data_IF_003994139163
#
_entry.id   IF_003994139163
#
_cell.length_a   1.000
_cell.length_b   1.000
_cell.length_c   1.000
_cell.angle_alpha   90.00
_cell.angle_beta   90.00
_cell.angle_gamma   90.00
#
_symmetry.space_group_name_H-M   'P 1'
#
loop_
_entity.id
_entity.type
_entity.pdbx_description
1 polymer ?
#
# COMPACT_ATOMS: atom_id res chain seq x y z
N UNK A 1 -14.00 23.30 -15.49
CA UNK A 1 -14.58 22.38 -15.10
C UNK A 1 -14.01 21.30 -15.15
N UNK A 2 -12.95 20.94 -15.50
CA UNK A 2 -12.55 19.20 -15.89
C UNK A 2 -12.07 18.62 -14.13
N UNK A 3 -11.57 19.13 -13.05
CA UNK A 3 -11.22 18.77 -11.76
C UNK A 3 -12.26 18.26 -10.75
N UNK A 4 -13.14 18.62 -11.00
CA UNK A 4 -14.01 18.63 -9.68
C UNK A 4 -14.10 16.52 -9.64
N UNK A 5 -13.89 15.99 -10.26
CA UNK A 5 -13.61 14.42 -9.71
C UNK A 5 -12.40 14.40 -8.75
N UNK A 6 -11.24 15.28 -8.95
CA UNK A 6 -10.24 15.02 -7.80
C UNK A 6 -10.34 15.08 -6.85
N UNK A 7 -11.55 16.41 -6.08
CA UNK A 7 -11.98 16.17 -5.26
C UNK A 7 -12.39 15.33 -4.58
N UNK A 8 -13.16 14.06 -4.76
CA UNK A 8 -13.27 12.98 -4.53
C UNK A 8 -12.11 12.30 -3.99
N UNK A 9 -11.35 12.47 -4.43
CA UNK A 9 -9.73 11.20 -4.03
C UNK A 9 -9.01 12.35 -3.04
N UNK A 10 -9.42 13.30 -3.33
CA UNK A 10 -8.83 13.65 -1.70
C UNK A 10 -9.59 13.73 -0.61
N UNK A 11 -10.50 13.67 -0.81
CA UNK A 11 -11.73 13.25 0.53
C UNK A 11 -11.51 11.94 0.39
N UNK A 12 -11.42 11.02 -0.28
CA UNK A 12 -11.17 9.15 0.36
C UNK A 12 -9.89 9.53 0.88
N UNK A 13 -8.39 10.16 0.57
CA UNK A 13 -7.26 10.36 1.39
C UNK A 13 -7.73 10.85 2.66
N UNK A 14 -8.40 11.97 2.77
CA UNK A 14 -8.73 12.64 4.20
C UNK A 14 -9.39 11.55 5.09
N UNK A 15 -10.28 10.80 4.28
CA UNK A 15 -11.06 9.83 5.16
C UNK A 15 -9.44 8.41 5.79
N UNK A 16 -9.02 8.20 4.68
CA UNK A 16 -7.96 7.28 5.59
C UNK A 16 -6.78 7.59 6.55
N UNK A 17 -6.71 8.82 5.90
CA UNK A 17 -6.07 9.73 7.10
C UNK A 17 -6.46 9.81 8.69
N UNK A 18 -7.97 10.36 8.39
CA UNK A 18 -8.70 10.27 9.37
C UNK A 18 -9.00 8.97 10.46
N UNK A 19 -8.71 7.76 10.14
CA UNK A 19 -8.96 6.56 10.50
C UNK A 19 -7.44 6.04 11.07
N UNK A 20 -6.90 6.40 10.20
CA UNK A 20 -5.16 6.12 10.58
C UNK A 20 -4.88 7.06 12.08
N UNK A 21 -5.54 8.13 12.19
CA UNK A 21 -5.56 9.93 13.44
C UNK A 21 -6.64 8.92 14.27
N UNK A 22 -7.15 8.31 14.41
CA UNK A 22 -8.15 7.86 15.35
C UNK A 22 -7.59 6.41 15.91
N UNK A 23 -7.24 5.95 14.90
CA UNK A 23 -6.55 4.69 15.60
C UNK A 23 -5.40 4.94 16.43
N UNK A 24 -4.46 5.74 16.20
CA UNK A 24 -3.28 6.13 16.58
C UNK A 24 -3.85 6.88 17.88
N UNK A 25 -4.90 7.91 18.05
CA UNK A 25 -4.95 8.19 19.65
C UNK A 25 -6.01 6.98 19.94
N UNK A 26 -6.77 6.76 19.58
CA UNK A 26 -7.49 5.56 20.61
C UNK A 26 -8.29 4.91 19.51
N UNK A 27 -7.82 3.40 19.49
CA UNK A 27 -8.02 2.55 18.70
C UNK A 27 -8.90 1.76 19.26
N UNK A 28 -9.56 2.08 20.45
CA UNK A 28 -11.03 1.19 20.91
C UNK A 28 -11.98 2.28 20.27
N UNK A 29 -12.18 3.59 19.60
CA UNK A 29 -13.29 4.27 19.23
C UNK A 29 -13.50 3.19 17.70
N UNK A 30 -12.50 2.86 16.74
CA UNK A 30 -12.59 2.39 15.54
C UNK A 30 -12.83 0.19 16.21
N UNK A 31 -13.40 -0.24 17.30
CA UNK A 31 -13.38 -1.14 17.87
C UNK A 31 -12.20 -2.17 17.96
N UNK A 32 -11.21 -1.28 18.44
CA UNK A 32 -9.56 -1.96 18.45
C UNK A 32 -9.21 -1.70 19.79
N UNK A 33 -8.88 -3.04 20.40
CA UNK A 33 -8.45 -3.13 22.04
C UNK A 33 -6.97 -3.17 21.80
N UNK A 34 -6.50 -3.41 20.61
CA UNK A 34 -4.96 -2.92 20.44
C UNK A 34 -4.87 -2.96 19.22
N UNK A 35 -3.89 -2.15 18.65
CA UNK A 35 -3.28 -2.17 16.95
C UNK A 35 -2.25 -3.10 17.09
N UNK A 36 -1.40 -3.71 17.81
CA UNK A 36 -0.38 -4.48 18.00
C UNK A 36 -1.04 -5.69 18.18
N UNK A 37 -2.42 -6.08 18.56
CA UNK A 37 -3.03 -7.40 18.23
C UNK A 37 -4.05 -7.59 17.54
N UNK A 38 -3.80 -7.96 16.57
CA UNK A 38 -5.07 -8.58 15.54
C UNK A 38 -6.05 -9.75 16.54
N UNK A 39 -4.81 -10.56 16.81
CA UNK A 39 -5.51 -12.17 17.08
C UNK A 39 -6.42 -11.50 18.44
N UNK A 40 -6.63 -10.33 19.42
CA UNK A 40 -7.12 -9.79 20.03
C UNK A 40 -8.82 -9.26 19.18
N UNK A 41 -9.13 -9.29 17.76
CA UNK A 41 -9.98 -9.08 16.83
C UNK A 41 -10.47 -10.77 16.85
N UNK A 42 -10.24 -11.30 17.50
CA UNK A 42 -10.74 -13.06 16.99
C UNK A 42 -11.86 -12.45 18.19
N UNK A 43 -13.51 -12.92 16.86
CA UNK A 43 -14.42 -13.14 17.58
C UNK A 43 -14.92 -14.17 18.09
N UNK A 44 -16.14 -14.70 18.96
CA UNK A 44 -16.48 -15.78 19.48
C UNK A 44 -16.93 -16.89 18.68
N UNK A 45 -16.40 -17.07 17.42
CA UNK A 45 -17.04 -17.81 16.35
C UNK A 45 -15.71 -18.37 15.09
N UNK A 46 -15.58 -19.62 15.41
CA UNK A 46 -14.81 -19.70 13.91
C UNK A 46 -15.29 -19.59 12.20
N UNK A 47 -16.54 -19.17 12.15
CA UNK A 47 -17.38 -18.98 10.37
C UNK A 47 -17.16 -17.74 10.59
N UNK A 48 -16.82 -17.53 8.96
CA UNK A 48 -16.81 -15.73 8.87
C UNK A 48 -18.79 -15.87 8.52
N UNK A 49 -18.96 -14.36 8.90
CA UNK A 49 -19.73 -13.74 8.99
C UNK A 49 -20.17 -12.69 7.89
N UNK A 50 -21.24 -12.50 7.23
CA UNK A 50 -21.60 -11.76 5.97
C UNK A 50 -21.78 -10.60 6.70
N UNK A 51 -21.76 -9.56 5.38
CA UNK A 51 -22.05 -8.51 5.90
C UNK A 51 -23.39 -7.72 6.99
N UNK A 52 -23.70 -6.81 7.49
CA UNK A 52 -24.56 -6.53 8.43
C UNK A 52 -24.62 -4.81 8.56
N UNK A 53 -25.61 -4.24 8.74
CA UNK A 53 -25.93 -2.87 9.00
C UNK A 53 -25.07 -2.18 10.23
N UNK A 54 -24.31 -3.11 10.90
CA UNK A 54 -23.53 -2.13 12.01
C UNK A 54 -22.04 -1.78 11.64
N UNK A 55 -21.78 -0.58 12.28
CA UNK A 55 -20.12 -0.36 12.04
C UNK A 55 -19.56 -1.14 11.76
N UNK A 56 -19.49 -2.06 12.85
CA UNK A 56 -18.17 -3.07 13.20
C UNK A 56 -18.34 -4.19 11.92
N UNK A 57 -19.52 -4.65 11.27
CA UNK A 57 -19.88 -5.53 10.52
C UNK A 57 -20.31 -5.18 9.14
N UNK A 58 -20.11 -3.65 8.78
CA UNK A 58 -19.81 -3.32 8.02
C UNK A 58 -19.56 -4.06 6.62
N UNK A 59 -18.54 -4.81 6.63
CA UNK A 59 -17.94 -5.19 5.72
C UNK A 59 -18.06 -7.11 6.32
N UNK A 60 -18.72 -7.33 7.07
CA UNK A 60 -19.00 -9.13 7.18
C UNK A 60 -17.62 -9.27 8.64
N UNK A 61 -17.03 -10.38 8.66
CA UNK A 61 -16.35 -10.95 9.71
C UNK A 61 -15.25 -11.62 8.55
N UNK A 62 -14.24 -12.30 8.54
CA UNK A 62 -13.02 -12.20 8.67
C UNK A 62 -12.99 -13.86 9.37
N UNK A 63 -11.57 -14.81 9.00
CA UNK A 63 -11.44 -15.87 9.53
C UNK A 63 -11.41 -15.63 11.17
N UNK A 64 -11.62 -16.54 12.00
CA UNK A 64 -11.37 -16.29 13.40
C UNK A 64 -12.74 -15.09 14.18
N UNK A 65 -13.45 -14.58 13.10
CA UNK A 65 -14.14 -13.82 13.41
C UNK A 65 -14.02 -12.16 13.60
N UNK A 66 -12.82 -12.13 12.73
CA UNK A 66 -12.32 -10.85 13.51
C UNK A 66 -13.47 -10.02 12.17
N UNK A 67 -13.72 -8.59 12.57
CA UNK A 67 -14.51 -7.94 12.11
C UNK A 67 -13.65 -7.38 10.61
N UNK A 68 -13.83 -7.25 9.50
CA UNK A 68 -12.85 -6.72 8.29
C UNK A 68 -12.59 -5.47 8.75
N UNK A 69 -13.62 -4.15 8.87
CA UNK A 69 -13.33 -2.80 8.16
C UNK A 69 -12.70 -2.56 9.33
N UNK A 70 -12.79 -2.93 11.06
CA UNK A 70 -12.01 -2.24 12.07
C UNK A 70 -11.03 -2.92 11.64
N UNK A 71 -10.25 -4.16 11.13
CA UNK A 71 -8.88 -4.02 10.98
C UNK A 71 -8.03 -4.05 10.05
N UNK A 72 -9.39 -3.67 8.40
CA UNK A 72 -8.60 -2.82 7.52
C UNK A 72 -7.95 -1.01 7.89
N UNK A 73 -8.92 -0.72 8.54
CA UNK A 73 -8.50 0.34 9.60
C UNK A 73 -7.06 0.77 10.14
N UNK A 74 -7.33 -0.72 10.99
CA UNK A 74 -6.36 -0.45 12.12
C UNK A 74 -4.77 -1.25 11.29
N UNK A 75 -5.25 -1.62 10.45
CA UNK A 75 -3.45 -1.95 9.63
C UNK A 75 -2.56 -0.86 8.95
N UNK A 76 -3.42 0.54 8.94
CA UNK A 76 -3.16 1.67 8.19
C UNK A 76 -1.98 1.98 9.26
N UNK A 77 -2.01 1.38 10.66
CA UNK A 77 -0.55 1.86 11.64
C UNK A 77 0.47 1.18 11.42
N UNK A 78 0.24 -0.02 10.21
CA UNK A 78 1.66 -0.50 10.06
C UNK A 78 1.73 -0.48 8.31
N UNK A 79 1.03 -0.05 7.60
CA UNK A 79 0.75 0.00 6.52
C UNK A 79 1.55 1.15 5.68
N UNK A 80 0.72 2.05 6.62
CA UNK A 80 1.19 3.54 5.74
C UNK A 80 2.63 3.86 6.80
N UNK A 81 3.53 3.87 7.69
CA UNK A 81 4.32 3.76 7.62
C UNK A 81 5.63 2.69 7.07
N UNK A 82 5.09 1.67 6.75
CA UNK A 82 5.95 0.98 5.50
C UNK A 82 6.44 1.52 4.03
N UNK A 83 4.40 1.86 3.69
CA UNK A 83 4.93 2.98 2.43
C UNK A 83 5.65 4.02 2.20
N UNK A 84 5.31 4.75 3.60
CA UNK A 84 6.40 5.63 3.82
C UNK A 84 7.62 5.47 3.82
N UNK A 85 8.22 4.27 4.59
CA UNK A 85 9.84 4.44 4.60
C UNK A 85 10.21 3.46 2.95
N UNK A 86 9.54 2.79 2.68
CA UNK A 86 9.73 2.50 1.12
C UNK A 86 9.86 3.62 -0.17
N UNK A 87 8.75 4.66 0.14
CA UNK A 87 8.99 5.62 -0.76
C UNK A 87 10.12 6.64 -0.39
N UNK A 88 10.69 6.48 0.97
CA UNK A 88 11.36 7.90 1.42
C UNK A 88 13.16 6.63 0.29
N UNK A 89 13.32 5.42 0.76
CA UNK A 89 14.27 5.10 0.27
C UNK A 89 13.92 4.84 -1.12
N UNK A 90 13.16 4.40 -1.76
CA UNK A 90 13.15 5.11 -3.05
C UNK A 90 13.68 5.83 -3.64
N UNK A 91 13.14 7.13 -3.47
CA UNK A 91 13.53 8.41 -3.35
C UNK A 91 15.33 8.90 -3.15
N UNK A 92 15.74 8.10 -1.88
CA UNK A 92 17.15 8.43 -1.98
C UNK A 92 18.19 7.45 -2.85
N UNK A 93 17.41 6.53 -3.15
CA UNK A 93 17.93 5.50 -4.82
C UNK A 93 18.10 6.24 -6.07
N UNK A 94 16.87 7.33 -6.42
CA UNK A 94 16.20 8.21 -7.45
C UNK A 94 17.64 9.26 -7.04
N UNK A 95 17.85 10.16 -5.62
CA UNK A 95 18.84 11.19 -5.75
C UNK A 95 20.01 10.55 -6.20
N UNK A 96 20.53 9.15 -5.56
CA UNK A 96 21.82 8.48 -5.77
C UNK A 96 22.31 8.38 -7.33
N UNK A 97 20.85 7.65 -8.32
CA UNK A 97 20.91 7.28 -9.21
C UNK A 97 21.18 8.34 -10.64
N UNK A 98 19.88 9.57 -9.90
CA UNK A 98 20.33 10.98 -10.90
C UNK A 98 21.53 11.26 -10.90
N UNK A 99 22.34 11.47 -10.03
CA UNK A 99 23.41 12.20 -10.13
C UNK A 99 24.81 11.00 -10.61
N UNK A 100 24.57 9.83 -10.60
CA UNK A 100 25.31 8.85 -11.50
C UNK A 100 24.94 8.80 -12.94
N UNK A 101 23.49 9.43 -13.55
CA UNK A 101 23.09 9.46 -14.62
C UNK A 101 23.78 10.49 -15.89
N UNK A 102 25.08 10.78 -15.86
CA UNK A 102 25.88 11.22 -16.63
C UNK A 102 27.02 10.40 -16.80
N UNK A 103 27.14 9.13 -16.48
CA UNK A 103 27.99 8.47 -16.72
C UNK A 103 27.27 7.15 -17.65
N UNK A 104 27.92 6.47 -18.84
CA UNK A 104 27.44 6.51 -20.17
C UNK A 104 26.97 5.13 -19.61
N UNK A 105 27.83 4.23 -18.85
CA UNK A 105 27.22 2.95 -18.50
C UNK A 105 26.54 2.67 -17.57
N UNK A 106 26.65 3.76 -16.16
CA UNK A 106 25.11 3.79 -15.66
C UNK A 106 24.35 3.92 -16.65
N UNK A 107 24.06 5.11 -17.38
CA UNK A 107 22.53 5.78 -18.26
C UNK A 107 22.07 4.05 -18.73
N UNK A 108 23.43 3.13 -19.13
CA UNK A 108 22.60 2.00 -20.35
C UNK A 108 21.87 0.98 -19.20
N UNK A 109 22.92 0.62 -18.31
CA UNK A 109 22.14 -0.10 -16.89
C UNK A 109 21.47 0.32 -16.74
N UNK A 110 21.16 1.59 -16.23
CA UNK A 110 19.69 2.11 -16.03
C UNK A 110 18.58 2.00 -16.50
N UNK A 111 18.85 2.26 -18.28
CA UNK A 111 17.68 2.41 -19.40
C UNK A 111 16.64 0.87 -19.64
N UNK A 112 18.13 0.11 -19.08
CA UNK A 112 17.51 -1.77 -18.86
C UNK A 112 16.97 -2.12 -18.15
N UNK A 113 17.41 -1.48 -16.89
CA UNK A 113 16.54 -1.67 -15.08
C UNK A 113 15.08 -1.31 -15.66
N UNK A 114 15.07 0.22 -16.20
CA UNK A 114 14.11 0.45 -16.36
C UNK A 114 12.95 -0.24 -17.64
N UNK A 115 13.42 -1.02 -18.35
CA UNK A 115 12.51 -1.75 -20.15
C UNK A 115 12.17 -2.42 -19.09
N UNK A 116 12.44 -3.41 -18.25
CA UNK A 116 11.86 -4.29 -17.35
C UNK A 116 11.12 -4.24 -16.90
N UNK A 117 10.18 -4.90 -16.66
CA UNK A 117 8.54 -4.80 -16.70
C UNK A 117 7.95 -4.59 -15.13
N UNK A 118 7.28 -4.34 -14.19
CA UNK A 118 6.59 -4.36 -13.46
C UNK A 118 6.98 -5.59 -12.57
N UNK A 119 6.68 -6.22 -13.22
CA UNK A 119 6.92 -8.21 -12.48
C UNK A 119 8.06 -8.15 -11.83
N UNK A 120 9.35 -7.30 -12.51
CA UNK A 120 10.50 -7.82 -12.07
C UNK A 120 10.75 -7.18 -10.48
N UNK A 121 10.03 -5.73 -10.60
CA UNK A 121 9.59 -5.36 -9.34
C UNK A 121 9.80 -6.14 -8.17
N UNK A 122 8.51 -6.67 -8.71
CA UNK A 122 7.59 -7.31 -7.50
C UNK A 122 8.52 -8.64 -7.13
N UNK A 123 9.25 -9.16 -8.03
CA UNK A 123 10.59 -10.65 -7.92
C UNK A 123 11.61 -9.92 -7.24
N UNK A 124 12.17 -8.37 -7.36
CA UNK A 124 13.45 -7.85 -6.64
C UNK A 124 12.61 -8.11 -4.95
N UNK A 125 11.49 -7.07 -4.77
CA UNK A 125 11.67 -7.18 -3.53
C UNK A 125 11.06 -8.42 -2.79
N UNK A 126 10.74 -9.52 -3.41
CA UNK A 126 10.39 -10.39 -2.60
C UNK A 126 11.66 -11.03 -2.43
N UNK A 127 12.72 -11.24 -3.48
CA UNK A 127 13.88 -11.68 -3.27
C UNK A 127 14.98 -10.71 -1.79
N UNK A 128 14.56 -9.74 -1.84
CA UNK A 128 14.97 -9.10 -0.84
C UNK A 128 14.77 -9.08 0.56
N UNK A 129 13.57 -9.52 0.78
CA UNK A 129 12.86 -9.83 1.56
C UNK A 129 12.93 -11.09 2.01
N UNK A 130 13.37 -12.16 1.11
CA UNK A 130 13.41 -13.60 1.31
C UNK A 130 15.06 -13.55 2.41
N UNK A 131 15.80 -12.73 1.78
CA UNK A 131 17.37 -12.86 2.43
C UNK A 131 17.31 -11.86 3.30
N UNK A 132 16.61 -11.06 3.30
CA UNK A 132 16.94 -9.90 4.36
C UNK A 132 16.07 -10.54 6.56
N UNK A 133 15.23 -11.35 5.67
CA UNK A 133 14.66 -11.91 7.18
C UNK A 133 12.77 -11.03 7.13
N UNK A 134 12.16 -11.66 8.27
CA UNK A 134 10.69 -11.05 8.52
C UNK A 134 10.81 -9.71 9.28
N UNK A 135 10.91 -8.84 8.43
CA UNK A 135 11.21 -7.51 9.67
C UNK A 135 10.07 -6.43 8.58
N UNK A 136 9.68 -5.61 9.57
CA UNK A 136 9.15 -3.80 8.47
C UNK A 136 10.05 -3.21 7.65
N UNK A 137 11.85 -3.90 8.01
CA UNK A 137 12.38 -2.80 7.75
C UNK A 137 12.90 -3.37 6.75
N UNK A 138 12.90 -4.81 6.60
CA UNK A 138 13.14 -5.45 5.02
C UNK A 138 11.99 -5.12 4.21
N UNK A 139 10.99 -5.48 4.69
CA UNK A 139 9.95 -5.39 3.67
C UNK A 139 10.32 -4.32 3.06
N UNK A 140 10.00 -2.82 3.83
CA UNK A 140 10.11 -1.44 3.30
C UNK A 140 11.70 -1.12 2.51
N UNK A 141 12.49 -2.04 3.02
CA UNK A 141 13.90 -1.82 1.95
C UNK A 141 13.55 -2.42 0.86
N UNK A 142 12.92 -3.91 0.70
CA UNK A 142 13.08 -4.60 -0.53
C UNK A 142 12.33 -3.78 -1.56
N UNK A 143 10.58 -3.32 -1.17
CA UNK A 143 9.54 -2.21 -1.55
C UNK A 143 10.47 -1.43 -2.32
N UNK A 144 11.07 -0.65 -1.89
CA UNK A 144 11.51 0.76 -1.75
C UNK A 144 12.98 0.46 -2.53
N UNK A 145 13.68 -0.09 -2.41
CA UNK A 145 14.88 -1.04 -4.08
C UNK A 145 14.09 -1.10 -5.03
N UNK A 146 12.87 -1.59 -4.86
CA UNK A 146 12.19 -2.15 -6.40
C UNK A 146 11.35 -0.83 -7.41
N UNK A 147 10.78 0.01 -6.40
CA UNK A 147 9.93 0.93 -7.25
C UNK A 147 11.17 2.39 -8.12
N UNK A 148 12.12 2.37 -6.93
CA UNK A 148 12.94 3.36 -7.55
C UNK A 148 12.95 3.94 -9.10
N UNK A 149 13.17 2.83 -10.20
CA UNK A 149 13.10 3.13 -11.50
C UNK A 149 11.95 3.60 -12.43
N UNK A 150 10.75 3.51 -11.70
CA UNK A 150 9.43 4.21 -11.91
C UNK A 150 9.56 5.83 -11.58
N UNK A 151 10.36 5.82 -10.01
CA UNK A 151 10.35 7.73 -10.50
C UNK A 151 11.53 7.92 -11.45
N UNK A 152 12.52 7.51 -11.87
CA UNK A 152 14.02 7.57 -12.41
C UNK A 152 12.83 7.65 -14.10
N UNK A 153 11.57 7.25 -14.61
CA UNK A 153 11.10 7.33 -15.52
C UNK A 153 10.55 9.08 -15.19
N UNK A 154 10.01 9.22 -14.23
CA UNK A 154 9.40 10.51 -14.15
C UNK A 154 10.42 11.74 -13.86
N UNK A 155 11.66 11.46 -13.74
CA UNK A 155 12.92 12.68 -13.24
C UNK A 155 13.15 13.41 -13.83
N UNK A 156 12.39 13.41 -15.68
CA UNK A 156 12.71 14.21 -16.31
C UNK A 156 12.35 16.18 -16.27
N UNK A 157 11.30 16.31 -15.55
CA UNK A 157 11.57 17.46 -15.06
C UNK A 157 12.13 18.19 -14.31
N UNK A 158 11.98 19.73 -13.61
CA UNK A 158 12.72 20.23 -13.02
C UNK A 158 12.22 19.81 -11.43
N UNK A 159 13.21 20.22 -10.72
CA UNK A 159 12.69 19.37 -9.30
C UNK A 159 12.14 20.81 -8.63
N UNK A 160 10.41 20.84 -8.80
CA UNK A 160 9.38 21.68 -8.06
C UNK A 160 9.19 20.83 -6.65
N UNK A 161 9.05 21.80 -5.87
CA UNK A 161 8.12 20.93 -4.13
C UNK A 161 6.78 20.27 -4.85
N UNK A 162 6.18 20.49 -5.65
CA UNK A 162 4.62 19.99 -5.94
C UNK A 162 5.15 18.87 -6.62
N UNK A 163 6.01 18.86 -7.18
CA UNK A 163 6.53 17.57 -8.55
C UNK A 163 7.17 16.66 -7.22
N UNK A 164 7.79 16.73 -6.50
CA UNK A 164 8.18 15.90 -4.97
C UNK A 164 6.91 15.14 -4.26
N UNK A 165 6.29 16.34 -4.25
CA UNK A 165 4.94 15.77 -3.52
C UNK A 165 4.19 14.58 -4.28
N UNK A 166 4.20 14.82 -5.51
CA UNK A 166 3.32 14.12 -7.00
C UNK A 166 4.22 13.26 -7.09
N UNK A 167 5.40 12.57 -6.34
CA UNK A 167 6.56 11.39 -6.31
C UNK A 167 6.12 11.00 -5.40
N UNK A 168 5.81 11.40 -3.65
CA UNK A 168 5.66 10.33 -2.44
C UNK A 168 4.36 10.17 -2.87
N UNK A 169 2.87 10.67 -3.21
CA UNK A 169 1.97 10.37 -3.49
C UNK A 169 1.54 9.31 -4.03
N UNK A 170 2.22 9.23 -5.15
CA UNK A 170 2.29 8.02 -6.25
C UNK A 170 3.15 6.95 -5.67
N UNK A 171 4.15 6.92 -4.54
CA UNK A 171 4.61 6.39 -3.87
C UNK A 171 4.43 5.20 -3.07
N UNK A 172 3.72 6.51 -2.43
CA UNK A 172 2.36 5.63 -1.08
C UNK A 172 1.85 4.65 -1.47
N UNK A 173 1.15 5.36 -2.74
CA UNK A 173 0.52 3.97 -3.44
C UNK A 173 0.60 2.95 -3.92
N UNK A 174 1.72 3.08 -4.46
CA UNK A 174 2.38 1.82 -5.20
C UNK A 174 3.26 1.04 -4.27
N UNK A 175 3.98 1.52 -2.99
CA UNK A 175 4.38 0.91 -2.22
C UNK A 175 3.52 -0.14 -1.38
N UNK A 176 2.34 0.32 -1.28
CA UNK A 176 1.49 -0.29 -0.62
C UNK A 176 0.82 -1.42 -1.41
N UNK A 177 0.35 -0.90 -2.42
CA UNK A 177 0.36 -1.93 -3.39
C UNK A 177 0.98 -3.18 -3.56
N UNK A 178 2.58 -2.82 -3.64
CA UNK A 178 3.18 -4.06 -4.03
C UNK A 178 3.28 -4.91 -2.31
N UNK A 179 3.20 -4.26 -1.15
CA UNK A 179 3.06 -4.71 0.57
C UNK A 179 1.83 -5.59 0.50
N UNK A 180 0.92 -5.17 0.01
CA UNK A 180 -0.64 -5.71 0.36
C UNK A 180 -0.73 -7.16 -0.82
N UNK A 181 -0.22 -7.21 -2.00
CA UNK A 181 0.09 -8.17 -3.36
C UNK A 181 1.13 -9.22 -2.30
N UNK A 182 2.28 -8.86 -2.08
CA UNK A 182 3.20 -9.50 -1.34
C UNK A 182 2.71 -10.75 -0.13
N UNK A 183 1.92 -9.66 0.64
CA UNK A 183 1.12 -10.14 1.83
C UNK A 183 -0.13 -11.51 1.64
N UNK A 184 -1.25 -10.60 0.53
CA UNK A 184 -1.44 -11.76 -0.14
C UNK A 184 -1.40 -12.86 -0.84
N UNK A 185 -0.12 -12.52 -1.47
CA UNK A 185 0.08 -14.47 -2.11
C UNK A 185 0.35 -15.04 -1.16
N UNK A 186 1.04 -15.02 -0.03
CA UNK A 186 1.33 -15.72 0.78
C UNK A 186 2.52 -16.20 0.71
N UNK A 187 3.72 -15.53 -0.21
CA UNK A 187 4.72 -15.50 -0.76
C UNK A 187 5.18 -15.59 0.86
N UNK A 188 4.76 -14.38 1.75
CA UNK A 188 5.18 -13.96 2.87
C UNK A 188 3.86 -13.84 4.04
N UNK A 189 4.57 -15.22 4.86
CA UNK A 189 3.64 -14.96 6.02
C UNK A 189 4.66 -14.65 7.26
N UNK A 190 4.28 -13.35 7.87
CA UNK A 190 5.04 -12.63 9.04
C UNK A 190 3.69 -12.31 9.95
N UNK A 191 4.18 -12.34 11.15
CA UNK A 191 3.17 -12.24 12.34
C UNK A 191 2.95 -10.53 12.37
N UNK A 192 3.23 -9.73 11.48
CA UNK A 192 2.70 -8.44 11.28
C UNK A 192 1.26 -8.10 11.14
N UNK A 193 0.75 -7.55 11.54
CA UNK A 193 -0.36 -7.11 11.40
C UNK A 193 -1.04 -6.68 10.01
N UNK A 194 -0.91 -6.77 8.97
CA UNK A 194 -0.80 -6.03 7.88
C UNK A 194 -2.11 -6.95 7.59
N UNK A 195 -3.07 -6.14 6.19
CA UNK A 195 -4.21 -6.85 5.68
C UNK A 195 -4.16 -7.82 5.09
N UNK A 196 -3.12 -8.20 4.14
CA UNK A 196 -2.49 -9.29 3.13
C UNK A 196 -2.57 -10.41 4.14
N UNK A 197 -1.80 -10.04 5.09
CA UNK A 197 -2.01 -11.48 6.27
C UNK A 197 -3.67 -12.13 6.76
N UNK A 198 -4.08 -10.37 6.76
CA UNK A 198 -5.96 -10.56 7.58
C UNK A 198 -6.32 -11.68 6.13
N UNK A 199 -5.76 -10.97 4.89
CA UNK A 199 -6.62 -11.94 3.79
C UNK A 199 -5.84 -13.21 3.37
N UNK A 200 -4.86 -13.51 4.02
CA UNK A 200 -3.77 -14.77 3.93
C UNK A 200 -3.80 -15.70 4.92
N UNK A 201 -4.67 -15.38 6.25
CA UNK A 201 -4.22 -16.23 7.72
C UNK A 201 -4.79 -17.44 7.26
N UNK A 202 -3.85 -18.32 6.84
CA UNK A 202 -3.08 -20.01 6.91
C UNK A 202 -3.83 -20.59 5.52
N UNK A 203 -3.63 -20.01 5.03
CA UNK A 203 -3.50 -20.55 3.20
C UNK A 203 -4.79 -20.84 2.30
N UNK A 204 -5.89 -19.93 3.25
CA UNK A 204 -7.01 -20.22 2.97
C UNK A 204 -7.95 -19.32 2.25
N UNK A 205 -7.37 -18.55 1.55
CA UNK A 205 -8.16 -17.49 0.53
C UNK A 205 -8.81 -18.21 -0.54
N UNK A 206 -8.22 -19.00 -0.97
CA UNK A 206 -8.76 -20.10 -2.40
C UNK A 206 -9.50 -20.82 -1.66
N UNK A 207 -9.79 -21.64 -0.49
CA UNK A 207 -10.96 -22.03 0.41
C UNK A 207 -12.10 -21.45 0.52
N UNK A 208 -11.69 -20.03 0.87
CA UNK A 208 -12.38 -18.65 1.20
C UNK A 208 -13.61 -18.81 -0.36
N UNK A 209 -13.15 -18.63 -1.28
CA UNK A 209 -13.45 -18.10 -2.67
C UNK A 209 -14.74 -19.42 -2.99
N UNK A 210 -14.17 -20.62 -2.69
CA UNK A 210 -14.64 -21.92 -3.09
C UNK A 210 -15.28 -21.99 -2.00
N UNK A 211 -15.58 -21.43 -0.64
CA UNK A 211 -16.55 -21.92 0.07
C UNK A 211 -17.56 -20.72 -0.23
N UNK A 212 -18.01 -19.39 -0.76
CA UNK A 212 -18.52 -18.43 -1.09
C UNK A 212 -18.59 -17.00 -0.21
N UNK A 213 -17.40 -16.78 0.87
CA UNK A 213 -17.23 -16.01 1.64
C UNK A 213 -16.18 -14.98 0.48
N UNK A 214 -16.77 -14.54 -0.43
CA UNK A 214 -16.55 -13.55 -1.35
C UNK A 214 -15.87 -12.06 -0.50
N UNK A 215 -16.36 -11.77 0.51
CA UNK A 215 -16.58 -10.74 1.27
C UNK A 215 -14.92 -10.59 1.85
N UNK A 216 -14.60 -11.40 2.06
CA UNK A 216 -13.64 -11.57 2.94
C UNK A 216 -12.39 -11.34 2.26
N UNK A 217 -12.15 -11.21 0.37
CA UNK A 217 -11.24 -10.98 -0.24
C UNK A 217 -11.58 -9.23 -1.07
N UNK A 218 -13.18 -9.71 -1.30
CA UNK A 218 -13.29 -8.46 -2.04
C UNK A 218 -13.10 -6.61 -1.08
N UNK A 219 -13.87 -6.78 0.29
CA UNK A 219 -13.45 -5.77 0.56
C UNK A 219 -12.13 -5.07 0.80
N UNK A 220 -11.35 -5.91 1.57
CA UNK A 220 -9.90 -5.82 1.48
C UNK A 220 -8.97 -5.15 0.12
N UNK A 221 -9.28 -5.87 -1.14
CA UNK A 221 -9.20 -5.65 -2.86
C UNK A 221 -9.93 -4.28 -2.38
N UNK A 222 -10.92 -3.92 -2.82
CA UNK A 222 -11.47 -2.67 -2.85
C UNK A 222 -10.99 -1.60 -2.26
N UNK A 223 -10.51 -1.92 -0.80
CA UNK A 223 -10.40 -0.68 0.53
C UNK A 223 -8.99 -0.29 -0.59
N UNK A 224 -7.89 -1.28 -0.32
CA UNK A 224 -6.38 -0.65 -1.35
C UNK A 224 -6.60 -0.13 -2.27
N UNK A 225 -7.52 -0.71 -3.51
CA UNK A 225 -7.69 -0.15 -4.92
C UNK A 225 -7.75 0.86 -4.68
N UNK A 226 -8.61 1.51 -3.67
CA UNK A 226 -9.32 3.01 -3.54
C UNK A 226 -8.12 3.81 -3.00
N UNK A 227 -7.98 3.68 -2.57
CA UNK A 227 -6.31 4.09 -1.53
C UNK A 227 -5.28 4.55 -2.36
N UNK A 228 -5.07 3.17 -3.23
CA UNK A 228 -4.14 3.19 -4.38
C UNK A 228 -4.29 4.35 -5.64
N UNK A 229 -5.41 4.16 -5.95
CA UNK A 229 -6.29 4.88 -7.11
C UNK A 229 -6.20 6.51 -6.42
N UNK A 230 -6.79 6.83 -5.53
CA UNK A 230 -6.91 7.73 -5.12
C UNK A 230 -5.16 8.79 -4.95
N UNK A 231 -4.26 7.93 -4.34
CA UNK A 231 -2.55 8.68 -4.36
C UNK A 231 -2.58 8.85 -5.39
N UNK A 232 -2.79 8.14 -6.43
CA UNK A 232 -2.09 8.02 -8.27
C UNK A 232 -2.74 9.34 -8.65
N UNK A 233 -3.80 9.31 -8.12
CA UNK A 233 -5.16 10.71 -9.05
C UNK A 233 -4.33 12.04 -8.56
N UNK A 234 -4.37 12.32 -7.02
CA UNK A 234 -4.20 13.35 -6.37
C UNK A 234 -2.30 13.20 -6.89
N UNK A 235 -1.46 12.44 -7.02
CA UNK A 235 -0.37 12.52 -7.43
C UNK A 235 -0.08 12.99 -9.06
N UNK A 236 -0.87 12.84 -9.90
CA UNK A 236 -1.17 13.30 -11.54
C UNK A 236 -1.52 14.34 -11.78
N UNK A 237 -2.39 14.90 -10.14
CA UNK A 237 -3.44 16.21 -10.44
C UNK A 237 -1.91 17.47 -10.32
N UNK A 238 -1.35 16.70 -9.76
CA UNK A 238 -0.12 17.85 -8.32
C UNK A 238 1.00 18.36 -9.77
N UNK A 239 1.22 16.64 -10.88
CA UNK A 239 1.85 17.37 -11.82
C UNK A 239 1.60 18.41 -12.99
N UNK A 240 0.39 17.89 -13.75
CA UNK A 240 -0.23 18.65 -13.90
C UNK A 240 -0.67 20.17 -13.67
N UNK A 241 -0.57 20.47 -12.41
CA UNK A 241 -0.31 21.71 -12.25
C UNK A 241 0.76 22.57 -12.33
N UNK A 242 2.06 21.80 -12.68
CA UNK A 242 2.86 21.88 -13.30
C UNK A 242 3.58 22.28 -14.21
N UNK A 243 2.72 21.66 -15.54
CA UNK A 243 2.83 21.51 -16.24
C UNK A 243 2.46 23.24 -17.29
N UNK A 244 3.35 23.44 -17.89
CA UNK A 244 3.35 24.87 -18.59
C UNK A 244 2.49 24.61 -19.72
N UNK A 245 2.00 23.79 -20.28
CA UNK A 245 1.76 23.04 -21.74
C UNK A 245 -0.31 23.08 -21.38
N UNK A 246 -0.53 22.91 -19.76
CA UNK A 246 -1.57 22.79 -19.15
C UNK A 246 -2.97 23.31 -18.83
N UNK A 247 -2.29 24.55 -18.97
CA UNK A 247 -3.00 26.05 -18.72
C UNK A 247 -3.35 27.01 -19.49
#
# INVERSE_FOLDING_TARGET
MRYNHVYIFYFILILYITGFMIDLIDPKIIGVSSASNLILFAGHSSVPEPPRLSFQMLMGTGPLGIYIFPALIGSLITDIPMALLSTAISLIMLYIFVHQYKNKIVKNIIDAALTSFLFLNIMIAVLIIYFAGPSTISISTGVGLSIWPLYLRRYKTPASLRYLLAMIFSGIGNSLAIIAFIFFSGIYTSYLNNVGNIMYMDSLSIRYAALGYWWVILFPLIFYSLFVISTNIVSNHMVNLNDPRGQ
#
